data_IF_795722393976
#
_entry.id   IF_795722393976
#
_cell.length_a   1.000
_cell.length_b   1.000
_cell.length_c   1.000
_cell.angle_alpha   90.00
_cell.angle_beta   90.00
_cell.angle_gamma   90.00
#
_symmetry.space_group_name_H-M   'P 1'
#
loop_
_entity.id
_entity.type
_entity.pdbx_description
1 polymer ?
#
# COMPACT_ATOMS: atom_id res chain seq x y z
N UNK A 1 -29.96 -2.86 10.05
CA UNK A 1 -28.85 -3.28 10.67
C UNK A 1 -27.55 -3.82 9.65
N UNK A 2 -26.29 -2.91 10.50
CA UNK A 2 -24.94 -3.35 9.84
C UNK A 2 -24.86 -4.00 9.66
N UNK A 3 -24.27 -5.74 8.42
CA UNK A 3 -23.97 -6.46 8.31
C UNK A 3 -22.18 -5.81 8.54
N UNK A 4 -21.62 -6.54 9.32
CA UNK A 4 -19.92 -6.55 9.70
C UNK A 4 -19.41 -6.88 8.50
N UNK A 5 -18.95 -6.12 7.57
CA UNK A 5 -17.92 -6.07 6.48
C UNK A 5 -15.84 -6.67 6.71
N UNK A 6 -16.43 -7.84 6.71
CA UNK A 6 -14.58 -8.23 6.69
C UNK A 6 -13.59 -7.99 6.21
N UNK A 7 -12.98 -7.04 6.49
CA UNK A 7 -11.77 -6.02 5.43
C UNK A 7 -10.48 -6.79 5.86
N UNK A 8 -10.20 -8.05 4.51
CA UNK A 8 -9.01 -8.82 4.55
C UNK A 8 -7.61 -7.35 4.14
N UNK A 9 -6.64 -7.42 5.45
CA UNK A 9 -5.92 -6.92 4.92
C UNK A 9 -4.29 -7.66 4.50
N UNK A 10 -3.33 -7.47 3.82
CA UNK A 10 -2.26 -8.53 3.76
C UNK A 10 -1.43 -7.27 3.87
N UNK A 11 -0.04 -8.35 4.42
CA UNK A 11 1.16 -6.92 4.41
C UNK A 11 2.46 -7.77 3.77
N UNK A 12 3.18 -7.14 2.85
CA UNK A 12 4.23 -8.13 1.79
C UNK A 12 5.45 -7.29 2.19
N UNK A 13 6.11 -7.91 2.41
CA UNK A 13 8.01 -7.66 2.42
C UNK A 13 8.21 -7.28 0.68
N UNK A 14 8.24 -6.83 -0.40
CA UNK A 14 8.76 -6.96 -1.49
C UNK A 14 9.67 -6.75 -1.89
N UNK A 15 10.86 -6.08 -0.42
CA UNK A 15 12.36 -6.26 -1.07
C UNK A 15 12.69 -5.44 -2.46
N UNK A 16 12.05 -4.09 -2.86
CA UNK A 16 12.51 -3.45 -4.59
C UNK A 16 11.54 -3.93 -5.06
N UNK A 17 10.90 -2.91 -5.56
CA UNK A 17 10.12 -3.10 -6.44
C UNK A 17 10.63 -2.44 -8.55
N UNK A 18 11.82 -2.31 -8.36
CA UNK A 18 12.41 -1.82 -9.42
C UNK A 18 12.14 -1.95 -10.94
N UNK A 19 12.30 -3.49 -10.59
CA UNK A 19 12.70 -4.41 -11.64
C UNK A 19 10.55 -4.63 -12.06
N UNK A 20 10.61 -4.16 -13.72
CA UNK A 20 9.34 -4.33 -13.83
C UNK A 20 9.03 -5.63 -14.22
N UNK A 21 9.56 -6.70 -14.28
CA UNK A 21 9.11 -8.28 -14.20
C UNK A 21 8.82 -8.37 -12.47
N UNK A 22 9.47 -7.64 -11.87
CA UNK A 22 8.91 -7.79 -10.25
C UNK A 22 7.45 -7.42 -9.75
N UNK A 23 7.48 -6.07 -10.29
CA UNK A 23 5.90 -5.61 -10.26
C UNK A 23 4.84 -6.23 -11.20
N UNK A 24 5.21 -7.05 -12.38
CA UNK A 24 4.26 -7.40 -13.01
C UNK A 24 3.87 -8.84 -12.10
N UNK A 25 4.64 -9.49 -11.71
CA UNK A 25 4.60 -10.68 -11.01
C UNK A 25 3.37 -10.22 -9.83
N UNK A 26 3.83 -9.42 -9.35
CA UNK A 26 3.16 -8.97 -7.94
C UNK A 26 1.60 -8.65 -8.00
N UNK A 27 1.97 -7.51 -9.23
CA UNK A 27 0.72 -7.31 -9.96
C UNK A 27 -0.83 -8.36 -9.55
N UNK A 28 -0.22 -9.46 -10.95
CA UNK A 28 -1.29 -10.94 -11.17
C UNK A 28 -0.97 -11.33 -10.03
N UNK A 29 0.20 -11.63 -9.19
CA UNK A 29 -0.83 -12.33 -7.71
C UNK A 29 -1.18 -11.91 -6.99
N UNK A 30 -1.62 -10.39 -6.78
CA UNK A 30 -2.45 -8.89 -6.15
C UNK A 30 -4.08 -9.85 -6.36
N UNK A 31 -3.98 -9.62 -7.95
CA UNK A 31 -5.47 -9.81 -8.64
C UNK A 31 -5.97 -11.13 -8.69
N UNK A 32 -5.35 -12.10 -8.14
CA UNK A 32 -5.74 -13.43 -8.27
C UNK A 32 -6.47 -13.69 -6.44
N UNK A 33 -5.97 -12.82 -5.07
CA UNK A 33 -6.06 -12.99 -4.11
C UNK A 33 -7.37 -11.84 -4.24
N UNK A 34 -8.82 -12.56 -3.41
CA UNK A 34 -9.75 -11.94 -2.53
C UNK A 34 -9.21 -11.08 -1.59
N UNK A 35 -8.59 -9.92 -2.12
CA UNK A 35 -8.51 -9.30 -0.57
C UNK A 35 -8.93 -7.25 -1.19
N UNK A 36 -8.80 -7.14 -0.08
CA UNK A 36 -9.17 -5.59 -0.07
C UNK A 36 -8.23 -4.43 0.18
N UNK A 37 -7.61 -4.51 1.06
CA UNK A 37 -6.47 -3.85 1.46
C UNK A 37 -4.49 -4.86 1.43
N UNK A 38 -4.27 -4.61 0.60
CA UNK A 38 -2.60 -4.35 0.47
C UNK A 38 -1.25 -3.60 0.96
N UNK A 39 -0.95 -3.69 1.52
CA UNK A 39 0.18 -3.16 2.54
C UNK A 39 1.55 -3.61 1.97
N UNK A 40 2.46 -3.04 1.19
CA UNK A 40 3.65 -3.39 0.80
C UNK A 40 4.74 -2.38 1.87
N UNK A 41 5.44 -3.59 1.91
CA UNK A 41 7.08 -2.85 2.68
C UNK A 41 8.24 -3.14 2.31
N UNK A 42 9.15 -2.21 2.22
CA UNK A 42 10.67 -2.04 1.39
C UNK A 42 10.32 -1.96 0.19
N UNK A 43 9.58 -0.96 -0.20
CA UNK A 43 9.40 -1.17 -1.85
C UNK A 43 10.57 -0.15 -2.72
N UNK A 44 11.47 0.24 -2.04
CA UNK A 44 12.57 1.12 -2.47
C UNK A 44 12.39 1.53 -3.82
N UNK A 45 11.54 2.08 -4.12
CA UNK A 45 11.39 2.67 -5.50
C UNK A 45 12.39 3.71 -6.01
N UNK A 46 12.70 3.98 -7.27
CA UNK A 46 13.26 5.12 -7.16
C UNK A 46 12.81 5.68 -7.97
N UNK A 47 12.90 7.15 -7.58
CA UNK A 47 11.32 8.41 -7.89
C UNK A 47 10.95 7.97 -9.18
N UNK A 48 11.54 7.49 -10.64
CA UNK A 48 11.27 7.30 -11.79
C UNK A 48 10.10 6.21 -11.71
N UNK A 49 10.34 5.44 -10.81
CA UNK A 49 9.33 4.25 -10.62
C UNK A 49 8.63 3.89 -9.65
N UNK A 50 8.28 4.88 -9.22
CA UNK A 50 6.82 5.16 -7.97
C UNK A 50 5.56 4.91 -8.46
N UNK A 51 5.37 5.33 -9.58
CA UNK A 51 3.91 5.09 -10.33
C UNK A 51 3.83 4.13 -11.39
N UNK A 52 4.92 3.51 -11.58
CA UNK A 52 4.96 2.38 -12.64
C UNK A 52 4.41 0.93 -11.72
N UNK A 53 4.09 0.84 -10.69
CA UNK A 53 3.09 -0.18 -10.31
C UNK A 53 1.29 -0.35 -10.44
N UNK A 54 0.97 -0.92 -11.34
CA UNK A 54 -0.19 -0.62 -11.73
C UNK A 54 -0.91 -2.03 -11.64
N UNK A 55 -1.66 -2.20 -10.79
CA UNK A 55 -2.69 -3.75 -10.67
C UNK A 55 -4.14 -3.15 -10.84
N UNK A 56 -4.26 -4.26 -11.45
CA UNK A 56 -5.99 -4.25 -12.13
C UNK A 56 -6.73 -4.38 -11.09
N UNK A 57 -8.15 -3.20 -10.61
CA UNK A 57 -8.95 -3.42 -9.84
C UNK A 57 -8.24 -2.43 -8.83
N UNK A 58 -7.51 -2.08 -8.72
CA UNK A 58 -6.73 -1.47 -7.34
C UNK A 58 -6.04 -0.06 -7.77
N UNK A 59 -7.07 0.72 -8.21
CA UNK A 59 -6.71 2.46 -8.79
C UNK A 59 -6.22 3.01 -7.54
N UNK A 60 -6.44 2.68 -6.40
CA UNK A 60 -5.68 3.58 -5.59
C UNK A 60 -4.59 3.33 -4.37
N UNK A 61 -3.68 3.52 -4.95
CA UNK A 61 -2.06 3.14 -5.11
C UNK A 61 -1.44 4.07 -4.29
N UNK A 62 -1.00 4.53 -2.62
CA UNK A 62 0.03 5.42 -2.15
C UNK A 62 0.68 5.26 -1.63
N UNK A 63 2.02 5.72 -2.03
CA UNK A 63 3.45 5.73 -1.69
C UNK A 63 3.86 6.70 -0.80
N UNK A 64 4.64 6.22 0.28
CA UNK A 64 5.45 6.82 1.03
C UNK A 64 7.07 6.50 0.77
N UNK A 65 7.94 7.09 -0.38
CA UNK A 65 9.28 6.64 -0.21
C UNK A 65 10.31 7.12 0.05
N UNK A 66 11.75 6.71 0.58
CA UNK A 66 12.95 7.52 1.03
C UNK A 66 13.64 7.77 0.00
N UNK A 67 14.38 9.21 -0.23
CA UNK A 67 15.55 9.65 -0.84
C UNK A 67 16.58 8.52 -1.38
N UNK A 68 17.04 8.14 -0.65
CA UNK A 68 17.75 7.09 -0.71
C UNK A 68 17.63 5.64 -1.28
N UNK A 69 16.38 5.45 -1.21
CA UNK A 69 16.12 3.78 -1.51
C UNK A 69 16.32 3.30 -1.12
N UNK A 70 16.48 3.28 0.11
CA UNK A 70 16.64 2.66 1.87
C UNK A 70 15.45 1.97 2.35
N UNK A 71 14.39 2.76 1.81
CA UNK A 71 12.77 1.97 2.43
C UNK A 71 12.06 2.09 1.41
N UNK A 72 10.43 2.38 2.15
CA UNK A 72 9.23 2.63 0.90
C UNK A 72 8.16 1.65 1.74
N UNK A 73 7.10 2.52 1.32
CA UNK A 73 5.62 1.14 1.96
C UNK A 73 4.87 2.26 1.18
N UNK A 74 3.61 1.25 0.90
CA UNK A 74 2.45 1.35 0.07
C UNK A 74 1.41 1.06 0.86
N UNK A 75 0.12 1.63 0.59
CA UNK A 75 -1.14 1.02 0.38
C UNK A 75 -1.97 0.66 -0.89
N UNK A 76 -2.17 -0.32 -1.19
CA UNK A 76 -3.27 -0.49 -2.07
C UNK A 76 -4.70 -0.78 -2.02
N UNK A 77 -5.04 -0.19 -2.06
CA UNK A 77 -6.80 -0.42 -1.96
C UNK A 77 -7.48 -0.62 -2.98
N UNK A 78 -8.59 -2.06 -2.73
CA UNK A 78 -9.29 -2.84 -3.98
C UNK A 78 -10.74 -1.24 -4.43
N UNK A 79 -10.29 -1.67 -5.56
CA UNK A 79 -11.77 -0.59 -6.26
C UNK A 79 -13.29 -1.38 -5.59
N UNK A 80 -13.30 -2.76 -4.78
CA UNK A 80 -14.32 -3.09 -4.08
C UNK A 80 -14.46 -2.34 -3.29
N UNK A 81 -13.70 -1.51 -2.22
CA UNK A 81 -13.94 -0.28 -1.54
C UNK A 81 -14.29 0.82 -1.31
N UNK A 82 -15.58 1.25 -1.48
CA UNK A 82 -15.26 3.06 -1.67
C UNK A 82 -14.86 3.53 -0.21
N UNK A 83 -13.66 3.99 -0.35
CA UNK A 83 -13.21 4.61 0.64
C UNK A 83 -13.01 6.32 0.00
N UNK A 84 -13.73 7.30 0.97
CA UNK A 84 -13.86 8.50 1.08
C UNK A 84 -12.81 8.77 1.91
N UNK A 85 -11.47 8.83 1.12
CA UNK A 85 -10.59 10.06 1.71
C UNK A 85 -10.23 11.23 1.99
N UNK A 86 -9.93 11.37 3.35
CA UNK A 86 -10.37 12.46 3.82
C UNK A 86 -8.66 13.41 4.13
N UNK A 87 -7.90 12.17 4.44
CA UNK A 87 -6.47 12.89 4.61
C UNK A 87 -5.43 11.65 4.48
N UNK A 88 -4.04 11.94 3.87
CA UNK A 88 -2.82 11.16 3.76
C UNK A 88 -1.81 11.94 4.32
N UNK A 89 -0.96 11.13 5.16
CA UNK A 89 0.07 11.27 6.00
C UNK A 89 1.00 10.88 5.24
N UNK A 90 2.44 11.20 4.62
CA UNK A 90 3.52 9.96 4.64
C UNK A 90 4.35 10.56 5.19
N UNK A 91 5.26 10.08 5.71
CA UNK A 91 6.69 9.61 6.06
C UNK A 91 7.61 9.97 5.00
N UNK A 92 8.23 11.32 5.16
CA UNK A 92 9.77 11.37 4.65
C UNK A 92 11.03 10.21 4.51
N UNK A 93 10.91 9.36 5.48
CA UNK A 93 12.03 8.29 5.40
C UNK A 93 11.36 7.49 4.94
N UNK A 94 9.69 7.37 4.22
CA UNK A 94 9.91 6.26 3.95
C UNK A 94 9.08 5.09 5.01
N UNK A 95 8.90 5.17 5.97
CA UNK A 95 8.57 4.23 7.26
C UNK A 95 7.42 3.90 7.23
N UNK A 96 6.39 4.97 7.20
CA UNK A 96 5.09 4.93 7.04
C UNK A 96 4.13 5.75 6.80
N UNK A 97 2.82 5.30 6.46
CA UNK A 97 1.67 5.92 5.72
C UNK A 97 0.40 5.86 6.11
N UNK A 98 -0.03 7.03 6.44
CA UNK A 98 -1.37 6.66 7.33
C UNK A 98 -2.47 7.17 6.39
N UNK A 99 -3.49 6.67 5.85
CA UNK A 99 -5.16 7.26 5.49
C UNK A 99 -5.87 7.29 6.08
N UNK A 100 -6.96 8.54 6.27
CA UNK A 100 -7.78 8.75 7.41
C UNK A 100 -8.99 8.90 5.94
N UNK A 101 -10.06 8.21 6.37
CA UNK A 101 -11.51 8.36 5.47
C UNK A 101 -12.26 7.58 6.06
N UNK A 102 -13.35 7.65 5.38
CA UNK A 102 -14.64 6.61 5.67
C UNK A 102 -14.70 5.79 4.55
N UNK A 103 -15.40 4.81 5.12
CA UNK A 103 -15.86 3.54 4.44
C UNK A 103 -17.73 3.37 5.26
N UNK A 104 -18.62 3.34 4.26
CA UNK A 104 -19.98 3.36 4.40
C UNK A 104 -20.18 4.10 5.83
N UNK A 105 -19.75 5.38 5.34
CA UNK A 105 -20.32 6.86 6.49
C UNK A 105 -19.17 6.52 8.14
N UNK A 106 -18.65 5.07 7.59
CA UNK A 106 -17.99 5.15 9.47
C UNK A 106 -16.21 5.65 9.22
N UNK A 107 -15.72 6.58 9.96
CA UNK A 107 -14.29 7.12 10.40
C UNK A 107 -13.56 5.63 10.18
N UNK A 108 -12.49 5.61 9.22
CA UNK A 108 -11.72 4.65 9.51
C UNK A 108 -10.40 5.34 9.36
N UNK A 109 -8.95 4.43 10.41
CA UNK A 109 -7.96 4.86 9.78
C UNK A 109 -6.90 3.90 9.35
N UNK A 110 -6.13 4.22 7.91
CA UNK A 110 -5.81 2.94 7.79
C UNK A 110 -3.76 3.19 7.41
N UNK A 111 -3.35 2.44 8.29
CA UNK A 111 -1.89 2.90 8.94
C UNK A 111 -0.53 0.92 8.37
N UNK A 112 -0.22 1.73 7.38
CA UNK A 112 1.45 0.60 7.17
C UNK A 112 2.61 1.18 7.34
N UNK A 113 3.16 1.05 8.39
CA UNK A 113 4.25 1.20 9.17
C UNK A 113 5.37 0.28 9.20
N UNK A 114 6.51 -0.22 9.16
CA UNK A 114 7.30 -0.66 8.68
C UNK A 114 8.84 0.24 9.47
N UNK A 115 9.33 -0.88 10.37
CA UNK A 115 10.26 -0.51 11.05
C UNK A 115 11.83 -1.43 11.28
N UNK A 116 12.47 -0.54 10.02
CA UNK A 116 13.31 -1.45 9.86
C UNK A 116 14.16 -2.44 11.38
N UNK A 117 15.04 -3.91 10.62
CA UNK A 117 16.17 -4.28 11.84
C UNK A 117 17.24 -3.49 11.76
N UNK A 118 17.46 -2.72 13.02
CA UNK A 118 18.35 -1.86 13.53
C UNK A 118 19.30 -2.83 14.17
N UNK A 119 19.45 -4.41 14.11
CA UNK A 119 20.23 -5.46 14.94
C UNK A 119 20.78 -6.41 14.05
N UNK A 120 20.68 -6.00 12.67
CA UNK A 120 21.80 -6.88 12.01
C UNK A 120 22.62 -5.87 11.19
#
# INVERSE_FOLDING_TARGET
MAIGTCISIITLNVNRLNAPTKRHRLAKWIQKQDLYICYLQETRFRPKDTYRLKVRGWKNIFHANEKQKKAGVAILISDKIDLKIKKTTRDKEGHYIMIKGSIQEEDVTIVNIYVPNLNT
#
